data_IF_707211595447
#
_entry.id   IF_707211595447
#
_cell.length_a   1.000
_cell.length_b   1.000
_cell.length_c   1.000
_cell.angle_alpha   90.00
_cell.angle_beta   90.00
_cell.angle_gamma   90.00
#
_symmetry.space_group_name_H-M   'P 1'
#
loop_
_entity.id
_entity.type
_entity.pdbx_description
1 polymer ?
#
# COMPACT_ATOMS: atom_id res chain seq x y z
N UNK A 1 -22.48 5.02 35.47
CA UNK A 1 -22.80 4.82 34.09
C UNK A 1 -21.85 3.10 33.58
N UNK A 2 -21.35 2.46 34.28
CA UNK A 2 -20.76 1.33 34.24
C UNK A 2 -21.26 0.35 34.33
N UNK A 3 -21.85 0.33 35.24
CA UNK A 3 -23.09 -0.48 35.82
C UNK A 3 -23.98 -1.24 34.78
N UNK A 4 -24.61 -0.47 34.06
CA UNK A 4 -25.42 -1.06 32.58
C UNK A 4 -25.21 -2.05 31.66
N UNK A 5 -23.50 -1.58 31.69
CA UNK A 5 -23.25 -2.77 30.01
C UNK A 5 -22.90 -4.15 30.88
N UNK A 6 -23.03 -4.53 32.30
CA UNK A 6 -22.44 -5.72 32.72
C UNK A 6 -23.65 -6.35 32.62
N UNK A 7 -24.94 -6.24 32.72
CA UNK A 7 -26.53 -6.69 32.89
C UNK A 7 -26.66 -6.38 31.10
N UNK A 8 -26.34 -5.85 30.58
CA UNK A 8 -26.75 -6.12 28.75
C UNK A 8 -25.91 -7.56 28.50
N UNK A 9 -24.81 -7.38 28.54
CA UNK A 9 -23.62 -8.98 28.89
C UNK A 9 -24.62 -10.33 28.86
N UNK A 10 -24.92 -10.32 30.21
CA UNK A 10 -25.70 -11.75 30.90
C UNK A 10 -27.07 -12.07 30.54
N UNK A 11 -27.76 -11.30 29.85
CA UNK A 11 -29.35 -11.33 29.41
C UNK A 11 -29.16 -12.85 28.11
N UNK A 12 -30.20 -13.75 28.72
CA UNK A 12 -30.21 -14.69 27.02
C UNK A 12 -30.58 -14.06 26.10
N UNK A 13 -29.83 -13.63 25.22
CA UNK A 13 -29.70 -13.06 23.55
C UNK A 13 -30.47 -13.97 23.07
N UNK A 14 -31.36 -15.26 23.34
CA UNK A 14 -31.62 -16.04 22.03
C UNK A 14 -33.61 -15.08 22.48
N UNK A 15 -34.21 -14.36 23.20
CA UNK A 15 -35.34 -14.47 23.25
C UNK A 15 -35.81 -12.33 22.70
N UNK A 16 -34.43 -12.08 22.18
CA UNK A 16 -35.32 -10.58 21.55
C UNK A 16 -34.66 -10.25 20.21
N UNK A 17 -34.43 -11.13 19.13
CA UNK A 17 -33.89 -10.54 17.98
C UNK A 17 -34.33 -9.20 17.31
N UNK A 18 -35.21 -8.34 17.67
CA UNK A 18 -36.11 -7.19 17.13
C UNK A 18 -35.12 -6.11 18.07
N UNK A 19 -34.27 -6.41 18.94
CA UNK A 19 -33.95 -4.87 19.92
C UNK A 19 -32.56 -4.75 18.99
N UNK A 20 -31.53 -5.95 18.75
CA UNK A 20 -30.67 -5.62 17.95
C UNK A 20 -30.80 -5.17 16.77
N UNK A 21 -31.95 -5.63 16.00
CA UNK A 21 -32.18 -4.57 14.92
C UNK A 21 -31.72 -3.23 15.19
N UNK A 22 -33.03 -2.83 16.02
CA UNK A 22 -32.86 -1.97 16.51
C UNK A 22 -31.84 -1.22 16.53
N UNK A 23 -31.09 -1.34 17.85
CA UNK A 23 -29.33 -0.88 18.20
C UNK A 23 -29.07 -0.83 16.98
N UNK A 24 -28.42 -1.98 16.10
CA UNK A 24 -27.96 -1.82 14.50
C UNK A 24 -28.64 -0.53 13.85
N UNK A 25 -29.86 -0.63 13.89
CA UNK A 25 -30.24 0.56 13.10
C UNK A 25 -30.07 1.75 13.28
N UNK A 26 -30.22 2.14 14.88
CA UNK A 26 -29.94 3.36 14.95
C UNK A 26 -28.03 3.73 15.49
N UNK A 27 -27.45 2.79 15.42
CA UNK A 27 -25.98 2.86 15.25
C UNK A 27 -25.64 3.66 13.88
N UNK A 28 -26.62 3.17 12.83
CA UNK A 28 -26.45 3.56 11.03
C UNK A 28 -27.13 4.68 10.74
N UNK A 29 -28.06 4.83 11.60
CA UNK A 29 -28.56 6.82 11.45
C UNK A 29 -27.56 7.88 11.58
N UNK A 30 -26.91 7.61 12.98
CA UNK A 30 -26.77 9.00 13.63
C UNK A 30 -25.17 9.15 13.59
N UNK A 31 -24.56 8.42 12.98
CA UNK A 31 -23.11 8.54 12.35
C UNK A 31 -22.84 7.70 10.91
N UNK A 32 -22.57 8.76 10.21
CA UNK A 32 -22.11 8.65 8.73
C UNK A 32 -22.65 7.21 8.19
N UNK A 33 -23.55 7.50 6.98
CA UNK A 33 -24.02 6.65 5.73
C UNK A 33 -23.14 5.65 5.54
N UNK A 34 -23.29 4.13 5.94
CA UNK A 34 -22.36 3.57 5.65
C UNK A 34 -23.47 2.54 4.57
N UNK A 35 -22.80 3.06 2.98
CA UNK A 35 -23.43 1.87 1.90
C UNK A 35 -22.97 0.97 2.03
N UNK A 36 -23.69 -0.34 3.04
CA UNK A 36 -22.78 -1.67 1.61
C UNK A 36 -23.42 -2.67 2.91
N UNK A 37 -24.71 -3.30 2.99
CA UNK A 37 -25.12 -4.38 4.44
C UNK A 37 -24.73 -5.53 3.02
N UNK A 38 -24.30 -6.87 3.00
CA UNK A 38 -24.56 -7.56 2.22
C UNK A 38 -24.73 -8.79 3.28
N UNK A 39 -25.68 -9.40 3.39
CA UNK A 39 -26.05 -10.58 3.87
C UNK A 39 -26.22 -12.20 3.82
N UNK A 40 -24.60 -12.79 3.73
CA UNK A 40 -24.72 -13.75 3.16
C UNK A 40 -25.11 -15.09 3.89
N UNK A 41 -26.32 -15.57 3.32
CA UNK A 41 -26.70 -16.63 4.34
C UNK A 41 -26.17 -18.12 3.78
N UNK A 42 -25.31 -18.69 4.51
CA UNK A 42 -25.35 -20.38 4.44
C UNK A 42 -26.12 -20.85 5.18
N UNK A 43 -26.16 -22.31 4.98
CA UNK A 43 -27.25 -22.78 5.91
C UNK A 43 -26.92 -23.45 7.18
N UNK A 44 -25.46 -23.20 7.37
CA UNK A 44 -25.46 -22.68 9.05
C UNK A 44 -24.71 -21.91 9.78
N UNK A 45 -24.49 -20.77 8.62
CA UNK A 45 -23.74 -19.66 9.80
C UNK A 45 -24.08 -18.06 8.80
N UNK A 46 -24.68 -16.69 9.51
CA UNK A 46 -24.71 -15.68 9.06
C UNK A 46 -23.27 -14.86 9.54
N UNK A 47 -22.82 -14.76 8.23
CA UNK A 47 -21.86 -13.85 8.32
C UNK A 47 -22.18 -12.06 7.86
N UNK A 48 -21.43 -11.14 8.49
CA UNK A 48 -21.76 -9.82 8.47
C UNK A 48 -20.81 -9.49 7.43
N UNK A 49 -20.81 -9.36 5.81
CA UNK A 49 -19.67 -8.70 5.29
C UNK A 49 -19.55 -7.30 5.22
N UNK A 50 -18.85 -6.67 5.77
CA UNK A 50 -18.82 -5.30 5.76
C UNK A 50 -18.00 -4.76 4.74
N UNK A 51 -18.80 -4.71 3.70
CA UNK A 51 -18.13 -4.52 2.32
C UNK A 51 -18.82 -2.76 2.07
N UNK A 52 -17.72 -1.55 2.47
CA UNK A 52 -17.90 -0.31 2.04
C UNK A 52 -17.41 -0.42 1.23
N UNK A 53 -18.26 -0.18 -0.20
CA UNK A 53 -18.05 0.88 -1.20
C UNK A 53 -17.49 2.11 -0.83
N UNK A 54 -17.14 2.33 0.60
CA UNK A 54 -16.81 3.88 0.80
C UNK A 54 -15.73 4.22 0.33
N UNK A 55 -15.95 5.09 -0.42
CA UNK A 55 -14.75 6.20 -1.47
C UNK A 55 -13.98 6.71 -0.12
N UNK A 56 -12.46 6.26 -0.02
CA UNK A 56 -11.58 6.72 1.00
C UNK A 56 -11.72 8.93 0.88
N UNK A 57 -11.53 9.54 1.60
CA UNK A 57 -11.26 10.27 1.81
C UNK A 57 -10.39 11.07 0.81
N UNK A 58 -10.15 11.87 0.17
CA UNK A 58 -9.32 12.71 -0.90
C UNK A 58 -8.20 12.06 -0.37
N UNK A 59 -7.91 13.03 0.62
CA UNK A 59 -6.32 12.67 1.47
C UNK A 59 -5.92 11.47 1.68
N UNK A 60 -6.60 10.14 1.39
CA UNK A 60 -5.86 8.65 1.39
C UNK A 60 -6.35 8.54 -0.02
N UNK A 61 -7.14 9.20 -1.18
CA UNK A 61 -6.80 8.72 -2.28
C UNK A 61 -5.69 8.90 -3.52
N UNK A 62 -4.47 7.63 -3.20
CA UNK A 62 -3.87 7.33 -3.79
C UNK A 62 -3.52 7.08 -5.30
N UNK A 63 -5.02 6.73 -5.60
CA UNK A 63 -5.06 6.28 -7.18
C UNK A 63 -4.28 6.99 -8.53
N UNK A 64 -3.70 5.86 -9.10
CA UNK A 64 -3.10 6.85 -10.53
C UNK A 64 -1.63 6.58 -10.42
N UNK A 65 -1.10 7.23 -11.33
CA UNK A 65 0.42 6.91 -11.37
C UNK A 65 1.56 7.26 -10.63
N UNK A 66 2.87 6.90 -10.41
CA UNK A 66 3.33 7.24 -9.59
C UNK A 66 4.85 6.52 -9.86
N UNK A 67 6.04 7.95 -9.87
CA UNK A 67 7.19 7.43 -9.69
C UNK A 67 8.01 6.86 -9.08
N UNK A 68 8.82 6.63 -8.16
CA UNK A 68 9.65 6.11 -7.39
C UNK A 68 11.20 5.79 -7.44
N UNK A 69 11.74 6.41 -6.40
CA UNK A 69 12.96 6.02 -5.86
C UNK A 69 13.24 4.92 -4.65
N UNK A 70 13.84 4.23 -5.03
CA UNK A 70 14.24 3.46 -3.55
C UNK A 70 15.95 3.75 -3.70
N UNK A 71 15.91 4.42 -2.43
CA UNK A 71 18.20 4.02 -1.75
C UNK A 71 18.19 3.18 -1.14
N UNK A 72 19.14 2.70 -0.94
CA UNK A 72 19.80 1.98 0.04
C UNK A 72 20.49 2.70 1.60
N UNK A 73 20.34 2.38 2.75
CA UNK A 73 20.19 3.06 3.65
C UNK A 73 21.94 2.77 4.26
N UNK A 74 23.31 2.34 3.78
CA UNK A 74 24.35 1.97 4.38
C UNK A 74 25.15 2.61 3.18
N UNK A 75 26.49 2.92 3.06
CA UNK A 75 27.72 3.00 2.18
C UNK A 75 27.78 2.35 1.08
N UNK A 76 27.87 0.77 2.26
CA UNK A 76 28.39 -0.45 1.44
C UNK A 76 27.08 -1.11 1.02
N UNK A 77 25.65 -0.88 1.24
CA UNK A 77 24.86 -1.47 0.68
C UNK A 77 24.24 -1.32 -0.54
N UNK A 78 24.08 -2.20 -1.75
CA UNK A 78 24.07 -2.16 -2.58
C UNK A 78 23.05 -3.52 -2.99
N UNK A 79 21.72 -3.17 -3.91
CA UNK A 79 21.01 -4.04 -4.36
C UNK A 79 21.50 -5.18 -4.92
N UNK A 80 21.73 -6.63 -4.35
CA UNK A 80 22.02 -7.70 -4.81
C UNK A 80 22.17 -8.08 -6.56
N UNK A 81 21.29 -7.81 -6.86
CA UNK A 81 20.80 -7.85 -8.35
C UNK A 81 21.29 -7.24 -9.69
N UNK A 82 21.89 -5.84 -9.05
CA UNK A 82 22.19 -5.22 -10.02
C UNK A 82 23.57 -4.12 -9.48
N UNK A 83 24.22 -4.05 -8.05
CA UNK A 83 25.16 -3.47 -7.46
C UNK A 83 24.80 -2.23 -7.59
N UNK A 84 23.46 -1.78 -7.56
CA UNK A 84 23.22 -0.16 -7.63
C UNK A 84 22.85 0.54 -6.20
N UNK A 85 23.03 1.43 -5.91
CA UNK A 85 22.38 2.38 -4.52
C UNK A 85 21.30 3.10 -4.87
N UNK A 86 21.09 3.11 -6.02
CA UNK A 86 19.40 3.39 -6.22
C UNK A 86 18.82 2.95 -7.14
N UNK A 87 17.27 2.85 -6.79
CA UNK A 87 16.63 1.91 -8.15
C UNK A 87 15.34 2.72 -8.40
N UNK A 88 14.83 3.33 -9.67
CA UNK A 88 13.82 3.88 -9.56
C UNK A 88 12.61 3.24 -10.59
N UNK A 89 11.77 3.58 -10.91
CA UNK A 89 10.69 2.97 -11.71
C UNK A 89 9.24 3.85 -11.76
N UNK A 90 8.29 3.54 -12.20
CA UNK A 90 6.88 3.77 -11.98
C UNK A 90 6.19 2.42 -11.69
N UNK A 91 5.21 2.97 -10.95
CA UNK A 91 3.79 2.54 -10.27
C UNK A 91 2.77 2.95 -10.83
N UNK A 92 1.46 2.06 -10.83
CA UNK A 92 0.06 2.32 -11.14
C UNK A 92 -0.46 2.01 -9.75
N UNK A 93 -1.23 2.41 -9.15
CA UNK A 93 -2.03 2.59 -7.82
C UNK A 93 -3.71 2.23 -8.35
N UNK A 94 -4.36 1.14 -8.40
CA UNK A 94 -5.53 0.85 -8.06
C UNK A 94 -6.25 0.46 -7.18
N UNK A 95 -7.53 0.85 -6.64
CA UNK A 95 -8.47 0.81 -5.60
C UNK A 95 -8.89 -0.43 -6.54
N UNK A 96 -8.94 -1.78 -5.21
CA UNK A 96 -9.79 -2.88 -5.32
C UNK A 96 -10.81 -2.97 -4.53
N UNK A 97 -10.63 -2.41 -3.16
CA UNK A 97 -11.79 -2.24 -1.72
C UNK A 97 -11.53 -1.20 -1.42
N UNK A 98 -12.76 -1.01 -0.44
CA UNK A 98 -12.09 0.15 0.57
C UNK A 98 -11.38 0.38 1.33
N UNK A 99 -10.30 -0.03 1.69
CA UNK A 99 -9.22 0.01 2.03
C UNK A 99 -7.74 -0.92 1.17
N UNK A 100 -8.10 -1.77 0.05
CA UNK A 100 -7.67 -2.50 -0.53
C UNK A 100 -7.08 -2.09 -1.55
N UNK A 101 -5.86 -1.96 -2.10
CA UNK A 101 -5.09 -1.91 -3.34
C UNK A 101 -4.25 -2.42 -3.87
N UNK A 102 -4.03 -2.44 -5.45
CA UNK A 102 -3.52 -2.78 -6.33
C UNK A 102 -2.02 -2.33 -6.57
N UNK A 103 -1.16 -2.73 -6.72
CA UNK A 103 0.15 -1.68 -6.97
C UNK A 103 0.29 -2.76 -8.40
N UNK A 104 0.69 -2.37 -9.38
CA UNK A 104 1.57 -2.68 -10.83
C UNK A 104 3.15 -1.81 -11.03
N UNK A 105 3.54 -2.30 -10.66
CA UNK A 105 5.05 -1.39 -11.45
C UNK A 105 5.73 -1.86 -12.57
N UNK A 106 7.11 -0.93 -12.64
CA UNK A 106 8.24 -1.15 -13.54
C UNK A 106 9.59 -0.25 -13.11
N UNK A 107 10.37 -1.28 -12.25
CA UNK A 107 11.44 -1.17 -12.21
C UNK A 107 12.38 -0.86 -13.51
N UNK A 108 13.35 0.31 -13.40
CA UNK A 108 14.11 0.08 -14.92
C UNK A 108 15.57 -0.18 -14.16
N UNK A 109 16.62 -0.84 -14.49
CA UNK A 109 17.65 -1.81 -14.42
C UNK A 109 18.37 -0.82 -15.26
N UNK A 110 19.65 -0.61 -14.42
CA UNK A 110 20.63 -0.22 -15.57
C UNK A 110 21.95 -1.08 -15.18
N UNK A 111 22.15 -2.06 -16.23
CA UNK A 111 23.04 -2.67 -15.90
C UNK A 111 24.56 -2.08 -15.46
N UNK A 112 25.20 -2.67 -14.36
CA UNK A 112 26.20 -1.59 -13.54
C UNK A 112 26.13 -1.00 -12.94
N UNK A 113 25.86 0.22 -11.80
CA UNK A 113 25.77 1.30 -11.30
C UNK A 113 26.75 1.46 -10.68
N UNK A 114 27.90 0.16 -10.83
CA UNK A 114 29.35 0.85 -9.52
C UNK A 114 30.37 0.45 -10.83
N UNK A 115 30.46 0.14 -12.88
CA UNK A 115 31.03 0.31 -13.22
C UNK A 115 31.45 1.84 -13.64
N UNK A 116 32.52 2.19 -12.94
CA UNK A 116 33.20 3.59 -13.67
C UNK A 116 33.40 3.26 -15.53
N UNK A 117 33.29 2.12 -15.66
CA UNK A 117 33.72 1.67 -17.28
C UNK A 117 32.67 2.36 -18.18
N UNK A 118 32.69 3.89 -18.86
CA UNK A 118 32.22 3.47 -20.36
C UNK A 118 32.69 2.67 -21.08
N UNK A 119 31.86 1.55 -21.36
CA UNK A 119 31.92 0.71 -22.11
C UNK A 119 30.29 0.53 -22.90
N UNK A 120 30.27 1.67 -24.39
CA UNK A 120 29.45 1.28 -25.38
C UNK A 120 29.09 0.34 -25.74
N UNK A 121 28.12 -0.51 -26.06
CA UNK A 121 27.08 0.23 -26.32
C UNK A 121 26.08 0.41 -25.27
N UNK A 122 25.37 1.54 -24.71
CA UNK A 122 24.03 1.82 -23.92
C UNK A 122 23.17 0.79 -23.85
N UNK A 123 23.10 -0.41 -23.04
CA UNK A 123 22.47 -1.57 -22.74
C UNK A 123 21.26 -0.39 -22.57
N UNK A 124 20.03 -0.89 -22.55
CA UNK A 124 18.87 -0.51 -22.81
C UNK A 124 18.41 -0.96 -21.25
N UNK A 125 17.86 0.10 -20.74
CA UNK A 125 17.29 -0.11 -19.45
C UNK A 125 16.45 -1.20 -18.87
N UNK A 126 16.65 -2.10 -18.62
CA UNK A 126 15.61 -3.58 -18.37
C UNK A 126 14.63 -2.91 -17.80
N UNK A 127 13.77 -2.93 -18.15
CA UNK A 127 12.23 -2.95 -17.27
C UNK A 127 11.97 -4.33 -16.74
N UNK A 128 12.05 -4.15 -15.35
CA UNK A 128 11.50 -5.57 -14.28
C UNK A 128 10.43 -5.11 -13.87
N UNK A 129 9.28 -5.95 -13.46
CA UNK A 129 8.05 -5.85 -13.25
C UNK A 129 7.85 -6.14 -12.12
N UNK A 130 7.15 -5.81 -10.90
CA UNK A 130 6.59 -5.74 -9.91
C UNK A 130 5.15 -5.73 -9.73
N UNK A 131 4.57 -6.10 -8.89
CA UNK A 131 3.49 -6.59 -8.48
C UNK A 131 2.98 -7.23 -7.20
N UNK A 132 2.07 -6.00 -6.48
CA UNK A 132 1.53 -6.37 -5.12
C UNK A 132 0.72 -7.64 -5.30
N UNK A 133 1.11 -8.62 -4.48
CA UNK A 133 0.11 -9.62 -3.66
C UNK A 133 -0.96 -9.38 -2.96
N UNK A 134 -0.26 -8.30 -2.06
CA UNK A 134 -1.49 -7.73 -1.19
C UNK A 134 -0.96 -6.21 -0.87
N UNK A 135 -2.07 -5.36 -1.10
CA UNK A 135 -1.64 -3.98 -0.35
C UNK A 135 -2.81 -3.57 0.42
N UNK A 136 -2.59 -2.28 1.12
CA UNK A 136 -3.99 -1.65 2.53
C UNK A 136 -3.39 -0.78 2.79
N UNK A 137 -4.64 -0.02 2.41
CA UNK A 137 -4.37 1.25 3.32
C UNK A 137 -4.85 1.16 5.08
N UNK A 138 -3.84 1.50 6.17
CA UNK A 138 -4.31 2.00 7.27
C UNK A 138 -5.08 3.36 7.74
N UNK A 139 -5.86 3.54 7.10
CA UNK A 139 -6.91 4.70 7.52
C UNK A 139 -6.26 5.89 8.62
N UNK A 140 -6.71 4.85 9.61
CA UNK A 140 -6.43 5.63 10.99
C UNK A 140 -4.64 6.09 11.26
N UNK A 141 -4.02 5.39 10.25
CA UNK A 141 -2.28 5.94 10.74
C UNK A 141 -2.06 6.71 9.02
N UNK A 142 -3.01 6.89 8.07
CA UNK A 142 -2.67 7.43 6.68
C UNK A 142 -1.05 6.67 6.28
N UNK A 143 -1.34 5.15 6.23
CA UNK A 143 -0.29 4.56 5.61
C UNK A 143 -0.38 3.50 4.70
N UNK A 144 -0.11 2.54 4.00
CA UNK A 144 0.41 2.06 2.94
C UNK A 144 1.26 0.75 3.18
N UNK A 145 0.76 -0.45 3.27
CA UNK A 145 1.38 -1.27 3.31
C UNK A 145 1.61 -2.66 2.17
N UNK A 146 2.62 -2.92 1.84
CA UNK A 146 2.49 -3.56 0.48
C UNK A 146 3.37 -4.63 0.20
N UNK A 147 3.14 -5.81 0.35
CA UNK A 147 3.37 -7.09 0.24
C UNK A 147 3.56 -7.35 -1.54
N UNK A 148 4.75 -7.59 -1.94
CA UNK A 148 4.90 -7.90 -3.59
C UNK A 148 6.19 -8.81 -4.09
N UNK A 149 5.86 -9.12 -5.32
CA UNK A 149 6.89 -10.02 -5.86
C UNK A 149 7.56 -9.04 -6.88
N UNK A 150 9.00 -9.73 -7.86
CA UNK A 150 9.34 -9.18 -8.87
C UNK A 150 9.58 -10.26 -9.33
N UNK A 151 10.32 -9.88 -11.31
CA UNK A 151 10.64 -10.75 -11.67
C UNK A 151 11.88 -10.24 -12.04
N UNK A 152 12.64 -9.78 -11.07
CA UNK A 152 13.79 -10.46 -10.10
C UNK A 152 14.29 -11.97 -10.29
N UNK A 153 15.60 -12.05 -10.86
CA UNK A 153 16.13 -13.28 -10.72
C UNK A 153 16.10 -13.85 -8.57
N UNK A 154 16.45 -13.09 -7.99
CA UNK A 154 16.72 -13.35 -6.76
C UNK A 154 16.73 -11.37 -5.96
N UNK A 155 16.30 -10.84 -5.71
CA UNK A 155 15.25 -11.14 -4.87
C UNK A 155 13.85 -10.73 -5.28
N UNK A 156 12.81 -12.05 -4.89
CA UNK A 156 11.54 -12.03 -5.55
C UNK A 156 10.69 -11.31 -4.91
N UNK A 157 10.70 -11.14 -3.87
CA UNK A 157 9.96 -11.01 -2.27
C UNK A 157 10.25 -9.65 -1.69
N UNK A 158 9.47 -8.50 -1.58
CA UNK A 158 9.36 -7.62 -0.79
C UNK A 158 8.34 -7.03 -0.31
N UNK A 159 8.69 -6.30 0.88
CA UNK A 159 7.65 -5.50 2.05
C UNK A 159 7.48 -4.63 1.39
N UNK A 160 6.49 -3.15 1.43
CA UNK A 160 6.91 -2.28 1.73
C UNK A 160 5.64 -1.47 3.04
N UNK A 161 6.39 -0.66 3.61
CA UNK A 161 5.39 0.34 4.51
C UNK A 161 5.84 1.91 4.60
N UNK A 162 4.84 2.72 3.55
CA UNK A 162 4.74 4.01 3.16
C UNK A 162 3.76 4.73 4.22
N UNK A 163 4.11 5.79 4.53
CA UNK A 163 3.65 6.83 5.16
C UNK A 163 2.78 7.29 4.18
N UNK A 164 1.51 8.03 3.48
CA UNK A 164 0.90 8.74 3.03
C UNK A 164 0.92 10.60 3.84
N UNK A 165 1.63 11.13 2.32
CA UNK A 165 2.19 12.65 2.62
C UNK A 165 0.93 13.46 2.30
N UNK A 166 0.45 14.56 3.52
CA UNK A 166 -0.48 15.25 2.27
C UNK A 166 0.03 16.49 3.21
N UNK A 167 -0.42 17.37 2.46
CA UNK A 167 0.40 19.02 3.56
C UNK A 167 -0.96 19.32 4.59
N UNK A 168 -0.88 19.80 5.24
CA UNK A 168 -1.88 20.51 6.42
C UNK A 168 -2.68 20.50 5.93
N UNK A 169 -4.29 20.30 6.53
CA UNK A 169 -5.46 21.19 5.84
C UNK A 169 -5.69 20.81 5.06
N UNK A 170 -5.10 20.63 3.91
CA UNK A 170 -5.40 19.57 2.35
C UNK A 170 -6.51 18.95 2.22
N UNK A 171 -7.58 19.20 1.26
CA UNK A 171 -8.41 17.71 0.93
C UNK A 171 -7.89 17.07 -0.22
N UNK A 172 -6.51 17.98 -0.60
CA UNK A 172 -6.22 17.47 -2.32
C UNK A 172 -5.86 16.03 -1.73
N UNK A 173 -5.73 15.33 -2.92
CA UNK A 173 -4.98 14.05 -2.69
C UNK A 173 -3.78 13.96 -2.73
N UNK A 174 -3.00 13.27 -2.14
CA UNK A 174 -1.73 12.61 -2.01
C UNK A 174 -0.63 13.34 -2.83
N UNK A 175 0.43 13.56 -2.98
CA UNK A 175 1.55 14.24 -3.99
C UNK A 175 2.85 13.68 -3.37
N UNK A 176 2.61 12.75 -2.14
CA UNK A 176 3.80 12.15 -2.04
C UNK A 176 3.64 10.71 -1.01
N UNK A 177 3.93 9.79 -1.15
CA UNK A 177 4.64 8.56 -0.06
C UNK A 177 6.06 8.47 -0.06
N UNK A 178 6.32 8.07 1.42
CA UNK A 178 8.06 7.66 1.57
C UNK A 178 7.60 6.52 2.82
N UNK A 179 8.86 6.23 3.06
CA UNK A 179 8.39 5.20 3.66
C UNK A 179 9.92 3.99 3.34
N UNK A 180 10.03 2.69 4.00
CA UNK A 180 10.40 2.05 4.38
C UNK A 180 10.60 0.73 3.10
N UNK A 181 11.33 0.21 2.18
CA UNK A 181 11.08 -0.86 1.69
C UNK A 181 12.26 -2.21 1.79
N UNK A 182 11.75 -3.07 1.99
CA UNK A 182 12.40 -4.42 2.90
C UNK A 182 12.49 -5.66 1.58
N UNK A 183 13.62 -6.16 0.88
CA UNK A 183 13.48 -6.97 0.38
C UNK A 183 14.40 -8.07 0.87
N UNK A 184 14.00 -9.37 0.72
CA UNK A 184 14.18 -10.49 0.84
C UNK A 184 15.28 -11.35 0.26
N UNK A 185 16.27 -11.55 0.45
CA UNK A 185 17.47 -12.41 -0.46
C UNK A 185 16.87 -13.63 -0.21
N UNK A 186 16.50 -14.31 -0.72
CA UNK A 186 16.14 -15.67 -1.14
C UNK A 186 17.34 -16.47 -1.05
N UNK A 187 19.14 -16.37 -0.90
CA UNK A 187 19.65 -17.13 -1.17
C UNK A 187 20.52 -16.88 0.38
N UNK A 188 20.53 -16.00 1.19
CA UNK A 188 21.08 -15.58 2.17
C UNK A 188 20.14 -15.35 3.01
N UNK A 189 18.92 -15.29 2.73
CA UNK A 189 17.70 -15.30 3.82
C UNK A 189 17.77 -13.91 4.61
N UNK A 190 18.46 -12.88 3.97
CA UNK A 190 18.72 -11.75 4.76
C UNK A 190 17.55 -10.81 4.55
N UNK A 191 16.67 -10.27 4.86
CA UNK A 191 15.97 -8.75 4.70
C UNK A 191 17.01 -7.51 4.60
N UNK A 192 17.11 -6.96 3.16
CA UNK A 192 17.77 -5.81 2.82
C UNK A 192 16.71 -4.38 2.93
N UNK A 193 17.46 -3.75 3.28
CA UNK A 193 16.24 -2.53 3.75
C UNK A 193 16.44 -1.11 2.82
N UNK A 194 15.92 -0.19 2.10
CA UNK A 194 15.67 0.64 1.31
C UNK A 194 14.88 1.56 1.59
N UNK A 195 15.14 2.85 1.55
CA UNK A 195 13.91 3.65 2.09
C UNK A 195 13.50 3.88 0.50
N UNK A 196 11.88 4.30 0.47
CA UNK A 196 11.46 4.44 -0.76
C UNK A 196 11.10 5.90 -0.69
N UNK A 197 10.61 6.75 -1.90
CA UNK A 197 9.62 7.67 -2.13
C UNK A 197 8.84 7.73 -3.07
N UNK A 198 7.68 7.61 -2.90
CA UNK A 198 6.92 7.71 -4.09
C UNK A 198 6.32 9.56 -4.66
N UNK A 199 6.63 9.54 -5.79
CA UNK A 199 6.15 11.15 -6.56
C UNK A 199 4.87 10.99 -7.31
N UNK A 200 3.88 11.56 -6.99
CA UNK A 200 2.64 11.74 -8.11
C UNK A 200 3.55 11.98 -9.49
N UNK A 201 2.74 11.21 -10.48
CA UNK A 201 3.05 11.42 -11.81
C UNK A 201 2.76 13.29 -12.17
N UNK A 202 3.01 14.01 -12.64
CA UNK A 202 3.14 14.97 -13.28
C UNK A 202 3.52 16.20 -12.31
N UNK A 203 3.91 16.02 -10.78
CA UNK A 203 4.55 16.49 -9.54
C UNK A 203 6.49 17.09 -9.93
N UNK A 204 6.60 18.29 -9.69
CA UNK A 204 8.15 18.66 -10.57
C UNK A 204 8.85 17.80 -10.00
N UNK A 205 9.24 17.04 -8.87
CA UNK A 205 9.48 15.65 -8.27
C UNK A 205 9.98 14.67 -8.90
N UNK A 206 8.64 14.03 -9.41
CA UNK A 206 8.20 13.07 -10.24
C UNK A 206 8.95 13.41 -11.58
N UNK A 207 9.14 14.58 -12.26
CA UNK A 207 9.73 14.93 -13.77
C UNK A 207 11.20 15.03 -13.41
N UNK A 208 11.55 15.13 -12.22
CA UNK A 208 13.23 15.58 -12.03
C UNK A 208 13.61 14.02 -11.79
N UNK A 209 13.31 12.90 -11.26
CA UNK A 209 13.54 11.48 -11.12
C UNK A 209 13.30 11.08 -12.44
N UNK A 210 12.63 11.01 -13.40
CA UNK A 210 12.49 10.25 -14.59
C UNK A 210 13.41 11.08 -15.74
N UNK A 211 13.88 12.71 -16.06
CA UNK A 211 14.82 13.44 -16.49
C UNK A 211 16.45 12.81 -16.24
N UNK A 212 16.43 12.02 -14.47
CA UNK A 212 18.07 11.56 -14.43
C UNK A 212 18.30 10.26 -15.41
N UNK A 213 17.56 9.55 -15.48
CA UNK A 213 17.10 8.15 -16.00
C UNK A 213 16.55 8.13 -17.54
#
# INVERSE_FOLDING_TARGET
MWTKIEELIKMPWIKYPLFFVAVLFVSVFVGRVYSGFTLIKNDKEISFDLRTDAKLPNELDITGEWVYLAETNQKENIFSEDFCKKRFGSVDINHTGSNEVNLSGVRKANEDCTTKKVVYPKVEPKNIRWVSDSATILVQRKHLTVWFHTDDKIPRLGYMYLSIINEPNSIKPPGQLNGTMFYLNDEDKKWFRANVELYRVGSQKATDIAKKW
#
